data_IF_091698891065
#
_entry.id   IF_091698891065
#
_cell.length_a   1.000
_cell.length_b   1.000
_cell.length_c   1.000
_cell.angle_alpha   90.00
_cell.angle_beta   90.00
_cell.angle_gamma   90.00
#
_symmetry.space_group_name_H-M   'P 1'
#
loop_
_entity.id
_entity.type
_entity.pdbx_description
1 polymer ?
#
# COMPACT_ATOMS: atom_id res chain seq x y z
N UNK A 1 -33.74 4.96 -19.99
CA UNK A 1 -32.72 4.71 -20.44
C UNK A 1 -31.44 6.00 -20.26
N UNK A 2 -31.71 7.06 -20.68
CA UNK A 2 -30.92 8.20 -20.18
C UNK A 2 -30.76 8.12 -18.77
N UNK A 3 -31.93 8.17 -18.08
CA UNK A 3 -31.84 8.26 -16.54
C UNK A 3 -30.45 7.82 -15.74
N UNK A 4 -31.03 6.17 -15.94
CA UNK A 4 -30.16 5.22 -15.28
C UNK A 4 -28.23 5.58 -15.86
N UNK A 5 -28.06 5.95 -16.96
CA UNK A 5 -27.41 6.45 -17.16
C UNK A 5 -26.81 7.53 -16.45
N UNK A 6 -27.34 8.83 -16.33
CA UNK A 6 -26.43 9.96 -15.54
C UNK A 6 -26.46 9.50 -14.29
N UNK A 7 -27.41 8.83 -13.41
CA UNK A 7 -27.37 8.66 -11.73
C UNK A 7 -26.38 7.72 -12.09
N UNK A 8 -25.92 6.63 -12.71
CA UNK A 8 -24.31 5.91 -12.60
C UNK A 8 -23.40 6.99 -12.67
N UNK A 9 -23.17 7.81 -13.63
CA UNK A 9 -22.16 8.69 -14.12
C UNK A 9 -21.71 9.34 -13.16
N UNK A 10 -23.19 9.93 -12.07
CA UNK A 10 -23.36 10.88 -11.09
C UNK A 10 -22.50 9.70 -9.90
N UNK A 11 -22.60 9.17 -9.71
CA UNK A 11 -22.06 7.89 -8.47
C UNK A 11 -21.02 7.99 -9.12
N UNK A 12 -20.84 7.89 -10.29
CA UNK A 12 -18.89 7.48 -10.36
C UNK A 12 -18.04 8.62 -9.60
N UNK A 13 -18.75 9.95 -10.26
CA UNK A 13 -18.06 10.74 -9.85
C UNK A 13 -18.02 10.92 -8.42
N UNK A 14 -18.82 10.70 -8.06
CA UNK A 14 -19.26 11.13 -6.20
C UNK A 14 -18.06 10.34 -5.60
N UNK A 15 -17.95 9.03 -6.33
CA UNK A 15 -17.03 7.73 -5.39
C UNK A 15 -15.48 8.49 -6.06
N UNK A 16 -15.14 9.20 -7.06
CA UNK A 16 -13.79 9.53 -7.25
C UNK A 16 -13.36 10.99 -6.72
N UNK A 17 -14.55 11.91 -6.12
CA UNK A 17 -14.18 12.82 -5.67
C UNK A 17 -14.76 12.97 -3.77
N UNK A 18 -15.17 12.44 -3.68
CA UNK A 18 -16.19 12.11 -2.26
C UNK A 18 -15.29 10.80 -1.32
N UNK A 19 -15.05 9.53 -1.94
CA UNK A 19 -14.96 8.47 -1.56
C UNK A 19 -15.60 7.81 -1.85
N UNK A 20 -15.65 6.40 -0.92
CA UNK A 20 -16.44 5.11 -0.83
C UNK A 20 -18.61 5.82 -1.35
N UNK A 21 -18.79 5.24 -2.16
CA UNK A 21 -20.38 4.93 -1.98
C UNK A 21 -20.88 3.63 -1.58
N UNK A 22 -21.97 3.76 -0.71
CA UNK A 22 -22.41 2.67 -0.31
C UNK A 22 -23.83 2.56 -1.45
N UNK A 23 -24.40 1.13 -1.70
CA UNK A 23 -25.48 0.75 -2.60
C UNK A 23 -26.15 -0.19 -1.62
N UNK A 24 -27.42 0.69 -1.28
CA UNK A 24 -28.48 -0.37 -0.20
C UNK A 24 -29.67 -1.01 -1.11
N UNK A 25 -30.07 -2.09 -0.63
CA UNK A 25 -31.40 -3.05 -1.04
C UNK A 25 -31.53 -3.07 0.08
N UNK A 26 -33.60 -2.72 -0.50
CA UNK A 26 -34.17 -2.70 1.64
C UNK A 26 -33.80 -1.98 2.55
N UNK A 27 -32.58 -1.43 2.47
CA UNK A 27 -32.42 -0.82 3.67
C UNK A 27 -30.95 -1.17 3.95
N UNK A 28 -30.37 -2.31 3.36
CA UNK A 28 -29.46 -2.70 3.98
C UNK A 28 -28.18 -3.08 2.93
N UNK A 29 -27.02 -2.24 3.01
CA UNK A 29 -25.61 -2.12 2.23
C UNK A 29 -25.61 -3.53 1.58
N UNK A 30 -25.23 -3.62 0.17
CA UNK A 30 -25.01 -5.11 -0.21
C UNK A 30 -24.18 -4.33 -1.69
N UNK A 31 -23.31 -3.35 -1.59
CA UNK A 31 -22.72 -3.03 -2.41
C UNK A 31 -21.45 -2.04 -2.14
N UNK A 32 -20.41 -1.56 -2.41
CA UNK A 32 -19.67 -0.45 -2.33
C UNK A 32 -19.15 -0.12 -4.18
N UNK A 33 -19.08 1.35 -4.26
CA UNK A 33 -18.51 1.48 -5.29
C UNK A 33 -17.08 2.25 -4.76
N UNK A 34 -15.84 2.29 -5.70
CA UNK A 34 -15.03 2.60 -4.63
C UNK A 34 -13.58 3.34 -5.98
N UNK A 35 -13.25 4.40 -5.72
CA UNK A 35 -12.05 4.61 -7.11
C UNK A 35 -11.18 3.16 -7.27
N UNK A 36 -10.99 2.99 -8.17
CA UNK A 36 -10.05 2.43 -9.09
C UNK A 36 -8.59 2.18 -7.87
N UNK A 37 -7.89 3.41 -7.66
CA UNK A 37 -6.88 3.55 -6.85
C UNK A 37 -7.09 2.68 -5.25
N UNK A 38 -7.91 3.45 -4.80
CA UNK A 38 -8.82 2.90 -3.39
C UNK A 38 -8.44 1.46 -3.70
N UNK A 39 -9.79 0.70 -4.27
CA UNK A 39 -9.71 -0.82 -4.60
C UNK A 39 -8.28 -1.67 -4.97
N UNK A 40 -7.20 -1.15 -5.72
CA UNK A 40 -6.09 -1.89 -6.17
C UNK A 40 -5.38 -1.37 -4.51
N UNK A 41 -4.87 -0.82 -3.79
CA UNK A 41 -4.62 -0.12 -2.30
C UNK A 41 -5.37 -1.28 -1.57
N UNK A 42 -6.38 -1.57 -1.28
CA UNK A 42 -6.99 -2.27 -0.46
C UNK A 42 -6.55 -3.66 -1.21
N UNK A 43 -6.89 -4.27 -2.66
CA UNK A 43 -6.37 -5.51 -3.27
C UNK A 43 -5.56 -5.83 -2.99
N UNK A 44 -4.31 -5.27 -2.46
CA UNK A 44 -2.91 -5.79 -2.49
C UNK A 44 -2.20 -5.34 -3.88
N UNK A 45 -2.79 -4.79 -4.32
CA UNK A 45 -2.48 -4.52 -6.02
C UNK A 45 -1.84 -2.96 -6.30
N UNK A 46 -1.91 -2.07 -5.24
CA UNK A 46 -0.84 -0.81 -5.01
C UNK A 46 0.26 -1.84 -4.93
N UNK A 47 1.59 -1.46 -5.86
CA UNK A 47 2.65 -1.87 -6.20
C UNK A 47 3.20 -2.56 -4.59
N UNK A 48 2.53 -3.72 -4.09
CA UNK A 48 3.55 -4.81 -3.00
C UNK A 48 4.44 -4.41 -3.35
N UNK A 49 5.40 -3.04 -2.46
CA UNK A 49 6.53 -2.61 -2.50
C UNK A 49 7.29 -3.78 -1.48
N UNK A 50 7.81 -4.67 -2.51
CA UNK A 50 8.33 -6.13 -1.81
C UNK A 50 9.32 -6.17 -1.32
N UNK A 51 8.64 -5.89 0.39
CA UNK A 51 9.83 -5.42 1.19
C UNK A 51 11.34 -6.10 1.00
N UNK A 52 11.20 -7.28 0.64
CA UNK A 52 12.90 -7.86 0.40
C UNK A 52 13.50 -7.19 -0.96
N UNK A 53 12.68 -6.71 -1.97
CA UNK A 53 13.27 -6.15 -3.10
C UNK A 53 13.84 -4.64 -3.14
N UNK A 54 13.21 -4.00 -1.55
CA UNK A 54 13.43 -2.50 -1.10
C UNK A 54 14.92 -2.79 -0.58
N UNK A 55 14.85 -4.15 0.39
CA UNK A 55 15.86 -4.29 1.44
C UNK A 55 17.25 -5.13 0.29
N UNK A 56 16.80 -5.47 -0.79
CA UNK A 56 17.92 -6.15 -1.46
C UNK A 56 18.32 -5.11 -2.77
N UNK A 57 17.83 -4.22 -2.53
CA UNK A 57 18.26 -2.73 -3.38
C UNK A 57 18.13 -2.81 -4.76
N UNK A 58 17.14 -4.17 -4.95
CA UNK A 58 17.21 -4.71 -6.64
C UNK A 58 16.10 -3.38 -7.08
N UNK A 59 15.36 -2.98 -6.23
CA UNK A 59 14.66 -1.24 -6.90
C UNK A 59 15.62 -0.12 -6.67
N UNK A 60 16.03 0.09 -8.08
CA UNK A 60 17.08 0.75 -8.36
C UNK A 60 16.37 2.11 -8.24
N UNK A 61 16.18 2.87 -7.03
CA UNK A 61 15.65 4.56 -7.22
C UNK A 61 16.91 4.79 -7.39
N UNK A 62 17.46 5.88 -8.77
CA UNK A 62 17.99 6.53 -8.51
C UNK A 62 18.66 7.93 -8.03
N UNK A 63 17.99 8.01 -6.89
CA UNK A 63 18.76 9.00 -6.26
C UNK A 63 19.20 8.44 -4.71
N UNK A 64 19.50 7.57 -4.80
CA UNK A 64 19.84 6.33 -3.70
C UNK A 64 21.07 4.94 -3.77
N UNK A 65 21.80 5.56 -4.90
CA UNK A 65 22.42 5.09 -4.94
C UNK A 65 24.28 4.78 -4.34
N UNK A 66 25.45 5.61 -4.40
CA UNK A 66 26.50 5.43 -3.35
C UNK A 66 26.03 6.15 -2.17
N UNK A 67 25.71 7.37 -2.02
CA UNK A 67 25.46 8.02 -0.72
C UNK A 67 24.84 6.99 0.73
N UNK A 68 23.53 6.13 0.09
CA UNK A 68 22.78 5.71 0.91
C UNK A 68 23.58 4.19 1.55
N UNK A 69 24.56 3.46 0.53
CA UNK A 69 25.21 2.21 0.83
C UNK A 69 26.42 2.80 1.55
N UNK A 70 26.97 4.09 1.65
CA UNK A 70 28.30 4.61 2.94
C UNK A 70 27.55 4.63 4.18
N UNK A 71 26.06 5.31 4.46
CA UNK A 71 25.21 5.57 5.32
C UNK A 71 25.13 4.23 5.98
N UNK A 72 24.50 3.51 5.25
CA UNK A 72 24.46 1.59 5.87
C UNK A 72 25.39 0.93 6.22
N UNK A 73 26.16 1.31 5.52
CA UNK A 73 27.59 0.27 5.90
C UNK A 73 27.83 1.23 7.63
N UNK A 74 27.98 1.94 7.47
CA UNK A 74 28.43 3.34 8.79
C UNK A 74 27.18 2.63 10.25
N UNK A 75 25.81 2.32 9.88
CA UNK A 75 24.95 2.34 10.58
C UNK A 75 25.12 1.05 10.85
N UNK A 76 25.48 0.01 10.06
CA UNK A 76 25.63 -1.41 9.98
C UNK A 76 27.27 -1.44 10.87
N UNK A 77 28.14 -1.15 10.84
CA UNK A 77 29.29 -0.86 11.74
C UNK A 77 29.27 -0.73 13.08
N UNK A 78 28.34 0.58 13.58
CA UNK A 78 27.85 0.64 14.93
C UNK A 78 26.98 -0.27 14.99
N UNK A 79 25.96 -0.63 14.84
CA UNK A 79 25.47 -1.92 15.32
C UNK A 79 25.97 -3.40 15.23
N UNK A 80 27.18 -3.72 14.69
CA UNK A 80 28.20 -4.78 15.00
C UNK A 80 28.45 -5.12 16.63
N UNK A 81 28.49 -3.94 17.25
CA UNK A 81 28.70 -3.72 18.18
C UNK A 81 28.13 -4.04 19.04
N UNK A 82 26.52 -3.74 18.85
CA UNK A 82 25.20 -3.89 19.39
C UNK A 82 25.01 -5.54 19.16
N UNK A 83 25.26 -6.64 19.55
CA UNK A 83 25.22 -8.44 19.78
C UNK A 83 23.81 -8.42 19.29
N UNK A 84 23.49 -9.31 18.61
CA UNK A 84 22.10 -9.61 18.81
C UNK A 84 21.34 -9.84 20.12
N UNK A 85 20.52 -8.96 20.64
CA UNK A 85 19.53 -9.03 21.54
C UNK A 85 19.35 -10.93 21.96
N UNK A 86 19.35 -11.19 22.65
CA UNK A 86 18.87 -12.73 22.56
C UNK A 86 17.72 -12.54 22.33
N UNK A 87 17.54 -13.20 21.10
CA UNK A 87 16.47 -14.02 20.71
C UNK A 87 15.94 -14.95 21.58
N UNK A 88 16.12 -14.85 23.12
CA UNK A 88 15.44 -16.54 23.23
C UNK A 88 14.39 -17.02 22.47
N UNK A 89 14.87 -18.08 21.84
CA UNK A 89 14.18 -19.01 21.07
C UNK A 89 13.02 -19.09 21.99
N UNK A 90 11.94 -18.44 21.38
CA UNK A 90 10.47 -18.87 21.45
C UNK A 90 10.26 -19.76 21.28
N UNK A 91 10.19 -20.63 21.58
CA UNK A 91 9.35 -22.57 22.05
C UNK A 91 8.18 -22.19 22.10
N UNK A 92 7.37 -22.05 21.31
CA UNK A 92 6.18 -22.03 21.16
C UNK A 92 4.86 -22.23 19.75
#
# INVERSE_FOLDING_TARGET
>A
MQDAKQRLSELLRRAAAEGPQFVTKHGEEVAVVLDIMDYRRLAGGGEAVDFKLVLSGEQHHPEYGEALADVLEEIAAERAEDLPRDVAEVSG
#
